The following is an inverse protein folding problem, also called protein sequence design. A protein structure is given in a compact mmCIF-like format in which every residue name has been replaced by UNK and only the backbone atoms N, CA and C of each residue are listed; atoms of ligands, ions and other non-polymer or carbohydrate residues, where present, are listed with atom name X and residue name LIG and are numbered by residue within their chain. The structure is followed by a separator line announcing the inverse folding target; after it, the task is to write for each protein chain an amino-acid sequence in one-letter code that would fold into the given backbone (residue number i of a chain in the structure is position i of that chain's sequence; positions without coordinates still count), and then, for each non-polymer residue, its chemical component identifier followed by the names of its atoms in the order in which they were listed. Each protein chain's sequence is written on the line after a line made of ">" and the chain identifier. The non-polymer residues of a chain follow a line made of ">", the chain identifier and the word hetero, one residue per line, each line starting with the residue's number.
data_IF_913616162321
#
_entry.id   IF_913616162321
#
_cell.length_a   1.000
_cell.length_b   1.000
_cell.length_c   1.000
_cell.angle_alpha   90.00
_cell.angle_beta   90.00
_cell.angle_gamma   90.00
#
_symmetry.space_group_name_H-M   'P 1'
#
loop_
_entity.id
_entity.type
_entity.pdbx_description
1 polymer ?
#
# COMPACT_ATOMS: atom_id res chain seq x y z
N UNK A 1 28.06 2.45 -33.19
CA UNK A 1 26.85 3.52 -32.73
C UNK A 1 27.62 4.48 -31.56
N UNK A 2 27.52 5.55 -32.21
CA UNK A 2 28.17 7.07 -31.31
C UNK A 2 27.85 6.94 -30.11
N UNK A 3 28.80 7.49 -29.04
CA UNK A 3 29.04 7.68 -27.65
C UNK A 3 27.27 8.30 -27.65
N UNK A 4 26.63 8.91 -28.06
CA UNK A 4 25.49 9.90 -27.47
C UNK A 4 24.41 8.95 -27.59
N UNK A 5 24.13 8.03 -28.69
CA UNK A 5 23.21 6.98 -28.50
C UNK A 5 23.28 5.97 -27.28
N UNK A 6 24.15 5.68 -26.99
CA UNK A 6 24.13 4.56 -25.26
C UNK A 6 24.13 5.60 -24.58
N UNK A 7 24.56 6.68 -24.10
CA UNK A 7 24.28 7.75 -23.11
C UNK A 7 22.50 8.08 -23.38
N UNK A 8 22.00 8.08 -23.95
CA UNK A 8 20.92 8.22 -24.40
C UNK A 8 19.80 7.23 -23.93
N UNK A 9 20.42 5.96 -24.17
CA UNK A 9 19.49 4.35 -23.98
C UNK A 9 19.52 4.21 -22.59
N UNK A 10 21.01 4.51 -21.82
CA UNK A 10 21.56 4.62 -19.74
C UNK A 10 19.73 5.23 -19.65
N UNK A 11 19.90 6.69 -19.92
CA UNK A 11 18.97 7.48 -19.45
C UNK A 11 17.40 6.88 -19.50
N UNK A 12 17.01 6.68 -20.95
CA UNK A 12 16.04 6.05 -20.76
C UNK A 12 15.50 4.91 -20.14
N UNK A 13 16.76 3.60 -20.40
CA UNK A 13 16.45 2.82 -18.93
C UNK A 13 16.32 3.34 -17.76
N UNK A 14 16.91 4.16 -17.46
CA UNK A 14 17.07 4.61 -15.58
C UNK A 14 15.52 5.25 -15.92
N UNK A 15 14.84 6.10 -16.31
CA UNK A 15 13.07 6.38 -16.28
C UNK A 15 12.26 5.32 -16.32
N UNK A 16 12.76 4.31 -17.14
CA UNK A 16 11.83 3.28 -17.57
C UNK A 16 11.62 1.99 -15.75
N UNK A 17 12.71 2.18 -15.52
CA UNK A 17 12.89 1.24 -14.32
C UNK A 17 12.15 2.12 -13.31
N UNK A 18 12.57 3.54 -12.93
CA UNK A 18 11.31 4.61 -12.05
C UNK A 18 9.89 4.56 -12.22
N UNK A 19 9.62 4.10 -13.44
CA UNK A 19 8.42 4.65 -13.65
C UNK A 19 7.63 2.68 -13.25
N UNK A 20 8.33 1.99 -13.63
CA UNK A 20 8.10 0.81 -13.03
C UNK A 20 8.38 0.22 -11.61
N UNK A 21 8.80 1.12 -11.02
CA UNK A 21 9.23 1.05 -9.37
C UNK A 21 8.00 1.19 -9.09
N UNK A 22 7.66 2.85 -9.22
CA UNK A 22 6.32 3.42 -9.31
C UNK A 22 5.28 2.79 -9.14
N UNK A 23 5.18 2.28 -10.31
CA UNK A 23 3.78 1.53 -11.06
C UNK A 23 4.10 -0.17 -10.17
N UNK A 24 4.46 -0.67 -9.65
CA UNK A 24 5.08 -1.73 -8.61
C UNK A 24 4.45 -1.73 -7.33
N UNK A 25 5.01 -0.51 -6.52
CA UNK A 25 4.14 0.22 -5.46
C UNK A 25 2.74 0.80 -5.26
N UNK A 26 2.38 1.06 -6.41
CA UNK A 26 0.99 1.00 -6.80
C UNK A 26 0.49 -0.22 -6.67
N UNK A 27 1.12 -1.23 -6.93
CA UNK A 27 0.13 -2.61 -6.51
C UNK A 27 0.41 -2.64 -5.28
N UNK A 28 1.45 -2.53 -4.50
CA UNK A 28 1.09 -2.50 -3.06
C UNK A 28 0.30 -1.48 -2.46
N UNK A 29 0.27 -0.35 -2.63
CA UNK A 29 -0.48 0.54 -2.17
C UNK A 29 -2.41 0.04 -2.31
N UNK A 30 -2.94 -0.47 -3.92
CA UNK A 30 -4.04 -1.39 -4.01
C UNK A 30 -3.86 -2.81 -3.00
N UNK A 31 -3.26 -3.28 -2.86
CA UNK A 31 -3.04 -4.50 -1.92
C UNK A 31 -3.57 -3.88 -0.61
N UNK A 32 -2.78 -3.49 0.10
CA UNK A 32 -3.32 -2.40 1.69
C UNK A 32 -4.56 -1.97 1.61
N UNK A 33 -5.28 -1.10 0.27
CA UNK A 33 -6.44 -1.07 0.44
C UNK A 33 -7.57 -1.99 0.25
N UNK A 34 -7.09 -3.25 -0.28
CA UNK A 34 -8.23 -4.40 0.15
C UNK A 34 -7.75 -4.78 0.72
N UNK A 35 -6.93 -5.09 2.16
CA UNK A 35 -6.43 -5.33 3.01
C UNK A 35 -7.51 -4.67 4.01
N UNK A 36 -7.42 -3.41 4.39
CA UNK A 36 -8.61 -2.45 4.97
C UNK A 36 -9.73 -2.48 4.76
N UNK A 37 -10.18 -2.52 3.16
CA UNK A 37 -11.65 -2.76 3.08
C UNK A 37 -12.24 -4.30 3.78
N UNK A 38 -11.41 -5.58 3.60
CA UNK A 38 -11.61 -6.42 4.11
C UNK A 38 -11.91 -6.36 5.63
N UNK A 39 -11.15 -5.88 6.04
CA UNK A 39 -11.22 -5.54 7.50
C UNK A 39 -11.97 -4.92 8.33
N UNK A 40 -12.96 -3.41 7.59
CA UNK A 40 -13.64 -2.75 7.99
C UNK A 40 -15.10 -2.93 7.41
N UNK A 41 -15.07 -4.02 6.27
CA UNK A 41 -16.37 -4.22 5.80
C UNK A 41 -16.74 -5.17 6.29
N UNK A 42 -18.32 -5.58 6.57
CA UNK A 42 -18.69 -7.02 7.10
C UNK A 42 -19.25 -7.62 5.78
N UNK A 43 -18.65 -8.97 5.55
CA UNK A 43 -18.70 -10.05 4.48
C UNK A 43 -19.80 -10.75 4.36
N UNK A 44 -21.05 -10.33 4.01
CA UNK A 44 -22.03 -11.31 3.82
C UNK A 44 -21.91 -12.33 3.04
N UNK A 45 -20.93 -12.67 2.33
CA UNK A 45 -20.69 -13.99 1.68
C UNK A 45 -19.76 -14.87 1.94
N UNK A 46 -20.82 -16.33 2.74
CA UNK A 46 -20.54 -17.41 2.58
C UNK A 46 -19.68 -17.66 1.35
N UNK A 47 -19.04 -18.61 1.47
CA UNK A 47 -18.90 -19.59 -0.13
C UNK A 47 -19.51 -20.61 -0.68
N UNK A 48 -20.76 -20.45 0.47
CA UNK A 48 -21.95 -21.77 -0.09
C UNK A 48 -23.12 -20.71 -0.29
N UNK A 49 -22.85 -19.35 -0.12
CA UNK A 49 -24.30 -18.73 -0.63
C UNK A 49 -23.63 -17.95 -1.99
N UNK A 50 -24.70 -18.80 -3.32
CA UNK A 50 -24.51 -18.70 -4.21
C UNK A 50 -23.52 -17.27 -4.89
N UNK A 51 -22.40 -17.66 -5.91
CA UNK A 51 -21.26 -17.18 -6.23
C UNK A 51 -21.14 -15.58 -6.59
N UNK A 52 -22.37 -15.02 -6.63
CA UNK A 52 -22.52 -13.64 -6.69
C UNK A 52 -22.78 -12.39 -5.64
N UNK A 53 -22.98 -13.05 -3.82
CA UNK A 53 -22.86 -12.68 -3.12
C UNK A 53 -21.73 -11.87 -2.54
N UNK A 54 -20.60 -11.64 -3.43
CA UNK A 54 -19.64 -11.34 -3.35
C UNK A 54 -19.55 -9.70 -4.01
N UNK A 55 -20.55 -9.58 -4.38
CA UNK A 55 -20.46 -8.07 -5.08
C UNK A 55 -21.51 -7.10 -4.03
N UNK A 56 -21.57 -5.88 -3.70
CA UNK A 56 -22.59 -5.32 -3.03
C UNK A 56 -22.07 -4.81 -1.77
N UNK A 57 -21.17 -4.99 -1.19
CA UNK A 57 -20.99 -4.46 0.09
C UNK A 57 -19.68 -3.17 -0.33
N UNK A 58 -20.60 -2.22 -0.24
CA UNK A 58 -19.63 -0.70 -0.58
C UNK A 58 -18.52 -0.54 -0.34
N UNK A 59 -17.73 -1.18 -1.13
CA UNK A 59 -16.41 -1.05 -1.58
C UNK A 59 -15.64 0.10 -1.59
N UNK A 60 -17.08 1.45 -2.34
CA UNK A 60 -16.31 2.60 -2.46
C UNK A 60 -15.92 3.61 -1.33
N UNK A 61 -16.94 3.27 -0.54
CA UNK A 61 -16.66 3.96 1.02
C UNK A 61 -15.51 3.38 1.46
N UNK A 62 -14.58 2.33 1.89
CA UNK A 62 -13.52 2.13 2.52
C UNK A 62 -12.62 2.66 1.66
N UNK A 63 -12.39 2.34 0.15
CA UNK A 63 -11.42 2.69 -1.31
C UNK A 63 -11.07 4.32 -0.91
N UNK A 64 -12.53 5.26 -1.00
CA UNK A 64 -12.53 6.08 -1.03
C UNK A 64 -11.72 7.21 0.66
N UNK A 65 -12.00 6.34 1.39
CA UNK A 65 -11.64 6.65 2.99
C UNK A 65 -9.99 6.52 2.71
N UNK A 66 -8.89 5.21 2.24
CA UNK A 66 -8.14 5.15 2.34
C UNK A 66 -7.30 5.58 1.07
N UNK A 67 -8.15 5.72 -0.41
CA UNK A 67 -7.58 7.01 -0.76
C UNK A 67 -7.80 8.92 -0.42
N UNK A 68 -8.99 9.40 0.35
CA UNK A 68 -8.39 10.39 0.77
C UNK A 68 -7.43 11.02 1.53
N UNK A 69 -6.46 9.78 2.03
CA UNK A 69 -5.47 10.02 3.37
C UNK A 69 -4.41 10.31 2.17
N UNK A 70 -3.63 11.36 2.71
CA UNK A 70 -2.55 11.56 1.18
C UNK A 70 -1.39 11.29 1.89
N UNK A 71 -0.79 11.21 3.36
CA UNK A 71 0.53 10.50 3.96
C UNK A 71 0.07 8.94 4.30
N UNK A 72 1.20 8.21 3.50
CA UNK A 72 1.37 6.62 3.24
C UNK A 72 1.89 6.10 4.87
N UNK A 73 1.59 7.01 5.76
CA UNK A 73 2.21 6.22 7.18
C UNK A 73 1.18 6.14 7.91
N UNK A 74 -0.02 7.32 7.43
CA UNK A 74 -1.74 7.03 8.16
C UNK A 74 -2.07 6.40 7.38
N UNK A 75 -2.17 6.07 6.16
CA UNK A 75 -3.03 4.72 5.74
C UNK A 75 -2.52 3.48 6.30
N UNK A 76 -0.93 3.05 6.58
CA UNK A 76 -0.83 1.91 6.77
C UNK A 76 -0.87 1.80 8.77
N UNK A 77 -0.97 2.75 9.61
CA UNK A 77 -2.07 2.88 10.67
C UNK A 77 -3.18 2.84 10.49
N UNK A 78 -3.75 3.32 10.03
CA UNK A 78 -5.21 2.87 9.38
C UNK A 78 -5.98 1.18 9.01
N UNK A 79 -4.54 0.85 8.26
CA UNK A 79 -4.49 -0.87 8.04
C UNK A 79 -4.22 -1.37 9.31
N UNK A 80 -3.04 -1.19 10.16
CA UNK A 80 -2.97 -1.51 11.74
C UNK A 80 -4.23 -1.79 12.21
N UNK A 81 -4.45 -0.97 12.43
CA UNK A 81 -5.79 -0.25 13.77
C UNK A 81 -7.11 -1.53 12.76
N UNK A 82 -7.85 -1.19 11.77
CA UNK A 82 -8.18 -2.09 11.06
C UNK A 82 -8.15 -3.71 11.16
N UNK A 83 -7.06 -4.23 11.40
CA UNK A 83 -6.38 -5.57 11.41
C UNK A 83 -6.43 -5.63 12.93
N UNK A 84 -6.44 -5.19 13.88
CA UNK A 84 -6.44 -5.25 15.25
C UNK A 84 -8.03 -5.64 15.70
N UNK A 85 -8.74 -4.51 15.02
CA UNK A 85 -10.43 -4.95 15.13
C UNK A 85 -10.70 -5.89 14.70
N UNK A 86 -10.09 -6.32 13.41
CA UNK A 86 -10.31 -7.55 12.85
C UNK A 86 -9.77 -9.11 13.79
N UNK A 87 -8.90 -9.02 14.01
CA UNK A 87 -8.10 -10.12 14.78
C UNK A 87 -8.36 -10.11 16.10
N UNK A 88 -9.03 -10.15 16.81
CA UNK A 88 -9.30 -9.84 18.03
C UNK A 88 -9.14 -11.34 19.06
N UNK A 89 -9.26 -11.77 18.62
CA UNK A 89 -9.04 -13.79 19.09
C UNK A 89 -7.54 -13.40 19.62
N UNK A 90 -7.27 -14.45 20.69
CA UNK A 90 -6.11 -15.14 21.30
C UNK A 90 -5.67 -16.08 21.43
N UNK A 91 -6.55 -17.01 20.10
CA UNK A 91 -6.15 -18.28 19.47
C UNK A 91 -4.68 -18.53 18.80
N UNK A 92 -4.37 -19.59 18.40
CA UNK A 92 -2.99 -19.30 17.92
C UNK A 92 -2.86 -19.04 16.62
N UNK A 93 -3.64 -18.71 15.88
CA UNK A 93 -4.20 -18.58 14.71
C UNK A 93 -3.77 -17.17 14.81
N UNK A 94 -5.12 -16.71 15.44
CA UNK A 94 -4.78 -15.26 15.75
C UNK A 94 -3.47 -14.33 16.07
N UNK A 95 -2.35 -15.08 16.31
CA UNK A 95 -1.26 -14.75 17.37
C UNK A 95 -0.57 -14.76 16.05
N UNK A 96 -0.48 -15.89 15.34
CA UNK A 96 0.19 -16.28 14.20
C UNK A 96 -0.20 -15.20 13.09
N UNK A 97 -1.14 -14.49 12.75
CA UNK A 97 -1.35 -13.81 11.74
C UNK A 97 -1.17 -12.37 12.38
N UNK A 98 -1.36 -11.88 13.50
CA UNK A 98 -0.46 -10.83 13.98
C UNK A 98 1.00 -10.31 13.92
N UNK A 99 1.60 -12.06 13.98
CA UNK A 99 3.40 -11.84 13.57
C UNK A 99 3.39 -11.43 12.77
N UNK A 100 2.82 -12.58 11.28
CA UNK A 100 2.51 -11.82 9.98
C UNK A 100 2.78 -10.52 9.49
N UNK A 101 1.23 -10.16 10.16
CA UNK A 101 0.97 -8.77 9.90
C UNK A 101 2.15 -7.65 10.22
N UNK A 102 2.88 -7.84 11.63
CA UNK A 102 3.87 -7.17 12.21
C UNK A 102 5.26 -7.28 11.30
N UNK A 103 5.68 -8.39 10.99
CA UNK A 103 6.81 -8.53 9.71
C UNK A 103 6.62 -8.24 8.79
N UNK A 104 5.31 -8.28 7.65
CA UNK A 104 5.03 -7.47 6.66
C UNK A 104 4.84 -5.82 6.73
N UNK A 105 3.90 -5.18 7.94
CA UNK A 105 3.97 -3.90 8.22
C UNK A 105 5.30 -2.89 8.09
N UNK A 106 6.06 -3.81 8.72
CA UNK A 106 7.62 -3.45 9.03
C UNK A 106 8.62 -3.53 7.99
N UNK A 107 8.16 -4.80 6.61
CA UNK A 107 8.96 -4.46 5.89
C UNK A 107 8.33 -3.76 4.90
N UNK A 108 6.62 -3.48 4.54
CA UNK A 108 5.97 -2.11 4.08
C UNK A 108 6.69 -0.40 4.28
N UNK A 109 6.76 -0.67 5.50
CA UNK A 109 7.16 0.91 6.41
C UNK A 109 9.14 1.17 5.57
N UNK A 110 9.37 0.17 5.64
CA UNK A 110 10.76 0.55 5.17
C UNK A 110 10.96 0.37 3.79
N UNK A 111 9.88 -0.23 3.27
CA UNK A 111 9.99 -0.13 1.47
C UNK A 111 9.52 1.26 1.32
N UNK A 112 8.43 1.65 1.54
CA UNK A 112 7.51 3.22 1.45
C UNK A 112 8.83 4.40 1.52
N UNK A 113 9.94 3.98 2.48
CA UNK A 113 11.18 5.54 2.09
C UNK A 113 12.24 4.87 1.03
N UNK A 114 12.18 4.06 0.57
CA UNK A 114 12.24 3.54 -0.57
C UNK A 114 11.65 4.38 -1.80
N UNK A 115 10.29 3.92 -2.10
CA UNK A 115 9.37 4.66 -2.65
C UNK A 115 9.73 6.43 -2.94
N UNK A 116 9.69 6.81 -1.57
CA UNK A 116 9.73 8.22 -1.30
C UNK A 116 10.96 8.80 -1.80
N UNK A 117 11.98 7.98 -1.58
CA UNK A 117 13.33 8.50 -2.55
C UNK A 117 13.20 8.11 -3.93
N UNK A 118 12.77 7.39 -4.51
CA UNK A 118 12.39 7.26 -6.15
C UNK A 118 11.65 8.17 -6.78
N UNK A 119 10.54 8.94 -5.62
CA UNK A 119 9.91 9.56 -6.53
C UNK A 119 9.66 11.08 -6.33
N UNK A 120 11.20 11.02 -5.32
CA UNK A 120 11.71 12.76 -5.13
C UNK A 120 12.99 13.00 -5.92
N UNK A 121 13.54 11.87 -6.15
CA UNK A 121 14.83 12.16 -6.34
C UNK A 121 14.96 12.41 -8.38
N UNK A 122 16.18 13.03 -8.75
CA UNK A 122 16.32 13.15 -10.01
C UNK A 122 17.22 12.19 -10.67
N UNK A 123 16.42 11.64 -11.79
CA UNK A 123 17.36 11.11 -12.92
C UNK A 123 18.60 12.13 -13.62
N UNK A 124 19.34 11.86 -12.93
CA UNK A 124 20.93 12.27 -13.89
C UNK A 124 21.02 11.63 -15.09
N UNK A 125 20.77 12.71 -16.74
CA UNK A 125 21.19 11.55 -17.71
C UNK A 125 22.63 11.05 -17.54
N UNK A 126 23.07 10.29 -18.50
CA UNK A 126 24.26 9.81 -18.52
C UNK A 126 24.79 10.38 -19.41
N UNK A 127 25.98 10.67 -18.89
CA UNK A 127 27.11 11.88 -20.63
C UNK A 127 28.37 11.10 -20.19
N UNK A 128 29.16 11.41 -21.17
CA UNK A 128 30.26 11.54 -21.72
C UNK A 128 31.05 12.29 -21.61
N UNK A 129 32.53 12.54 -20.39
CA UNK A 129 33.31 13.60 -20.44
C UNK A 129 34.86 13.04 -20.91
N UNK A 130 35.95 13.63 -21.49
CA UNK A 130 37.06 13.18 -22.01
C UNK A 130 37.65 11.90 -21.51
N UNK A 131 36.50 11.14 -21.89
CA UNK A 131 36.92 9.73 -21.58
C UNK A 131 36.15 8.63 -21.00
N UNK A 132 35.91 9.42 -20.71
CA UNK A 132 34.66 8.73 -19.05
C UNK A 132 33.39 8.67 -19.08
N UNK A 133 32.65 7.22 -19.28
CA UNK A 133 31.67 7.25 -19.78
C UNK A 133 30.57 7.32 -17.74
N UNK A 134 30.28 8.23 -17.97
CA UNK A 134 29.10 8.32 -16.43
C UNK A 134 28.10 7.58 -16.40
N UNK A 135 27.55 6.71 -16.27
CA UNK A 135 26.26 5.90 -16.62
C UNK A 135 24.91 6.79 -15.75
N UNK A 136 23.71 6.49 -16.27
CA UNK A 136 22.41 7.62 -15.85
C UNK A 136 22.43 6.83 -14.10
N UNK A 137 22.12 7.87 -13.52
CA UNK A 137 21.92 7.65 -12.14
C UNK A 137 20.82 8.22 -11.30
N UNK A 138 20.49 7.64 -10.44
CA UNK A 138 19.34 8.28 -9.66
C UNK A 138 19.96 9.21 -7.94
N UNK A 139 19.53 10.36 -8.06
CA UNK A 139 20.47 11.26 -6.95
C UNK A 139 19.19 12.50 -6.33
N UNK A 140 19.62 12.61 -4.89
CA UNK A 140 19.05 13.18 -4.13
C UNK A 140 18.41 14.58 -4.76
N UNK A 141 17.04 15.34 -4.98
CA UNK A 141 16.97 16.50 -5.28
C UNK A 141 18.05 17.96 -5.17
N UNK A 142 18.46 17.99 -6.27
CA UNK A 142 19.79 19.32 -5.76
C UNK A 142 19.24 20.26 -4.88
N UNK A 143 20.06 19.72 -4.05
CA UNK A 143 19.79 20.45 -3.07
C UNK A 143 18.41 20.82 -1.94
N UNK A 144 18.38 20.73 -0.30
CA UNK A 144 17.67 21.88 -0.08
C UNK A 144 18.21 22.78 -0.79
N UNK A 145 17.59 24.04 -0.90
CA UNK A 145 17.92 25.35 -1.76
C UNK A 145 19.35 25.76 -0.72
N UNK A 146 18.99 25.60 0.39
CA UNK A 146 19.86 25.93 1.92
C UNK A 146 21.51 25.24 1.63
N UNK A 147 21.72 23.88 1.42
CA UNK A 147 22.74 23.12 1.06
C UNK A 147 23.64 23.69 0.05
N UNK A 148 23.06 24.18 -1.28
CA UNK A 148 23.33 24.44 -2.85
C UNK A 148 24.06 25.90 -2.15
N UNK A 149 23.06 26.48 -1.41
CA UNK A 149 23.83 27.83 -0.82
C UNK A 149 24.85 28.00 -0.41
N UNK A 150 25.26 27.47 0.00
CA UNK A 150 26.13 26.71 1.13
C UNK A 150 27.05 26.09 0.71
N UNK A 151 27.01 25.02 -0.27
CA UNK A 151 28.34 24.54 -0.59
C UNK A 151 28.50 24.50 -1.73
N UNK A 152 27.79 25.16 -2.81
CA UNK A 152 27.71 24.91 -4.50
C UNK A 152 27.88 23.62 -5.04
N UNK A 153 27.86 22.53 -4.28
CA UNK A 153 27.71 21.22 -4.50
C UNK A 153 27.15 20.49 -4.16
N UNK A 154 26.55 19.59 -4.57
CA UNK A 154 25.60 18.74 -4.36
C UNK A 154 25.79 17.67 -2.59
N UNK A 155 24.79 17.63 -1.98
CA UNK A 155 25.18 16.44 -0.52
C UNK A 155 25.83 15.16 -1.33
N UNK A 156 26.44 15.04 0.25
CA UNK A 156 27.08 13.48 -0.53
C UNK A 156 26.13 12.49 0.03
N UNK A 157 25.45 11.88 -1.23
CA UNK A 157 24.39 11.38 -1.08
C UNK A 157 25.09 9.58 -2.03
N UNK A 158 24.67 8.89 -1.58
CA UNK A 158 24.70 7.41 -2.39
C UNK A 158 23.66 7.73 -3.28
N UNK A 159 24.32 7.84 -4.99
CA UNK A 159 23.68 7.57 -6.01
C UNK A 159 22.93 6.24 -6.22
N UNK A 160 21.91 5.50 -6.38
CA UNK A 160 21.42 4.66 -6.85
C UNK A 160 21.38 4.34 -8.40
N UNK A 161 22.37 3.10 -8.26
CA UNK A 161 22.40 2.95 -9.76
C UNK A 161 21.08 2.29 -10.27
N UNK A 162 21.09 1.82 -11.64
CA UNK A 162 19.80 1.16 -12.24
C UNK A 162 19.28 -0.28 -11.39
N UNK A 163 20.65 -0.99 -11.50
CA UNK A 163 20.29 -1.75 -10.67
C UNK A 163 19.89 -2.23 -9.15
N UNK A 164 20.12 -0.89 -8.41
CA UNK A 164 19.30 -0.30 -7.18
C UNK A 164 18.05 -0.95 -7.68
N UNK A 165 17.59 0.40 -8.34
CA UNK A 165 16.70 0.35 -9.03
C UNK A 165 15.62 -0.79 -9.12
N UNK A 166 16.36 -1.77 -10.01
CA UNK A 166 15.42 -3.15 -10.25
C UNK A 166 15.37 -4.30 -9.41
N UNK A 167 16.52 -3.95 -8.22
CA UNK A 167 16.05 -4.71 -6.90
C UNK A 167 15.33 -4.06 -5.68
N UNK A 168 14.63 -3.01 -6.28
CA UNK A 168 13.58 -2.13 -5.48
C UNK A 168 12.65 -2.55 -6.20
N UNK A 169 12.14 -2.39 -7.67
CA UNK A 169 11.13 -2.92 -8.36
C UNK A 169 11.07 -4.40 -7.98
N UNK A 170 11.65 -5.53 -7.88
CA UNK A 170 11.29 -6.54 -7.02
C UNK A 170 10.74 -6.66 -5.66
N UNK A 171 11.44 -6.12 -4.71
CA UNK A 171 11.10 -5.94 -3.31
C UNK A 171 9.66 -5.42 -3.78
N UNK A 172 9.32 -4.51 -4.26
CA UNK A 172 7.76 -4.23 -4.26
C UNK A 172 7.12 -5.26 -5.10
N UNK A 173 7.16 -5.61 -6.10
CA UNK A 173 6.48 -6.94 -6.62
C UNK A 173 6.57 -7.92 -5.11
N UNK A 174 7.65 -8.05 -5.12
CA UNK A 174 7.32 -9.84 -3.68
C UNK A 174 6.67 -8.98 -2.52
N UNK A 175 6.42 -7.67 -2.44
CA UNK A 175 6.01 -7.20 -0.90
C UNK A 175 3.96 -7.59 -1.59
N UNK A 176 3.95 -6.59 -3.13
CA UNK A 176 2.09 -7.07 -3.23
C UNK A 176 1.81 -8.49 -3.02
N UNK A 177 3.05 -9.80 -3.47
CA UNK A 177 2.59 -10.64 -3.39
C UNK A 177 2.47 -11.71 -1.95
N UNK A 178 3.21 -11.17 -1.25
CA UNK A 178 3.00 -11.30 -0.09
C UNK A 178 1.34 -11.03 0.89
N UNK A 179 1.83 -9.55 0.58
CA UNK A 179 -0.03 -8.53 1.10
C UNK A 179 -0.72 -9.61 0.26
N UNK A 180 -0.99 -9.83 -1.38
CA UNK A 180 -2.60 -10.54 -1.55
C UNK A 180 -2.23 -11.75 -0.71
N UNK A 181 -1.54 -12.40 -0.72
CA UNK A 181 -1.50 -13.91 -0.15
C UNK A 181 -1.80 -14.03 1.51
N UNK A 182 -1.74 -12.42 2.33
CA UNK A 182 -2.18 -12.30 3.46
C UNK A 182 -3.47 -12.10 3.64
N UNK A 183 -3.98 -11.35 2.76
CA UNK A 183 -5.50 -11.01 2.52
C UNK A 183 -6.26 -12.06 2.31
N UNK A 184 -5.70 -12.85 1.23
CA UNK A 184 -6.53 -14.10 0.93
C UNK A 184 -6.43 -14.78 2.17
N UNK A 185 -5.59 -15.39 2.56
CA UNK A 185 -5.22 -16.01 4.02
C UNK A 185 -6.57 -15.62 5.06
N UNK A 186 -6.12 -14.29 5.59
CA UNK A 186 -7.23 -13.74 5.86
C UNK A 186 -8.50 -13.98 5.87
N UNK A 187 -9.10 -13.87 4.76
CA UNK A 187 -10.33 -13.40 4.26
C UNK A 187 -11.06 -15.05 4.25
N UNK A 188 -10.00 -15.74 4.22
CA UNK A 188 -10.18 -17.64 4.67
C UNK A 188 -10.59 -17.86 5.72
N UNK A 189 -10.71 -16.74 6.87
CA UNK A 189 -10.47 -17.43 8.53
C UNK A 189 -12.26 -17.14 8.47
N UNK A 190 -12.92 -18.39 8.55
CA UNK A 190 -14.11 -18.16 8.96
C UNK A 190 -14.42 -17.69 10.39
N UNK A 191 -13.69 -18.78 11.51
CA UNK A 191 -13.89 -18.04 12.74
C UNK A 191 -14.03 -16.42 12.66
N UNK A 192 -13.21 -15.58 12.63
CA UNK A 192 -12.65 -14.54 12.53
C UNK A 192 -13.61 -13.39 11.59
N UNK A 193 -14.20 -14.05 10.64
CA UNK A 193 -15.32 -13.39 9.80
C UNK A 193 -16.39 -13.42 10.81
N UNK A 194 -17.27 -14.50 10.97
CA UNK A 194 -18.09 -14.71 11.98
C UNK A 194 -18.08 -13.64 13.56
N UNK A 195 -17.07 -13.89 14.03
CA UNK A 195 -17.16 -13.03 15.17
C UNK A 195 -16.94 -11.12 14.52
N UNK A 196 -16.48 -11.00 13.72
CA UNK A 196 -16.44 -9.88 13.78
C UNK A 196 -17.86 -9.26 12.73
N UNK A 197 -18.74 -10.10 12.28
CA UNK A 197 -19.94 -9.76 11.94
C UNK A 197 -20.85 -9.32 12.72
N UNK A 198 -20.72 -10.69 14.00
CA UNK A 198 -21.51 -11.18 15.40
C UNK A 198 -21.58 -9.83 16.06
N UNK A 199 -20.04 -9.20 15.85
CA UNK A 199 -19.41 -7.49 16.60
C UNK A 199 -20.39 -6.51 16.06
N UNK A 200 -20.49 -6.38 14.83
CA UNK A 200 -20.60 -4.98 13.70
C UNK A 200 -22.45 -5.36 14.07
N UNK A 201 -22.87 -6.22 13.85
CA UNK A 201 -24.25 -5.94 14.33
C UNK A 201 -24.68 -5.75 15.50
N UNK A 202 -23.83 -6.23 16.38
CA UNK A 202 -24.36 -6.19 18.15
C UNK A 202 -23.98 -4.37 17.90
N UNK A 203 -23.06 -4.17 17.52
CA UNK A 203 -22.67 -2.40 17.37
C UNK A 203 -23.89 -1.56 16.76
N UNK A 204 -24.70 -2.07 15.59
CA UNK A 204 -25.18 -1.56 15.06
C UNK A 204 -26.84 -1.26 16.11
N UNK A 205 -26.51 -2.73 16.67
CA UNK A 205 -27.83 -3.18 17.59
C UNK A 205 -27.84 -1.72 18.51
N UNK A 206 -27.02 -1.90 19.20
CA UNK A 206 -26.04 -0.61 20.31
C UNK A 206 -26.51 0.89 19.89
N UNK A 207 -26.37 0.97 18.78
CA UNK A 207 -26.50 2.64 18.52
C UNK A 207 -27.93 2.52 17.74
N UNK A 208 -28.78 1.67 17.41
CA UNK A 208 -30.09 1.75 17.65
C UNK A 208 -31.14 2.44 18.80
N UNK A 209 -30.35 1.85 19.64
CA UNK A 209 -31.20 1.89 20.97
C UNK A 209 -30.37 3.38 21.60
N UNK A 210 -29.77 4.24 21.19
CA UNK A 210 -28.78 4.81 21.75
C UNK A 210 -29.71 6.39 20.64
N UNK A 211 -30.21 5.59 19.53
CA UNK A 211 -31.04 6.80 18.69
C UNK A 211 -31.78 6.49 17.69
N UNK A 212 -33.36 6.57 18.46
CA UNK A 212 -34.67 6.33 17.63
C UNK A 212 -34.14 6.88 15.92
N UNK A 213 -33.84 8.19 15.86
CA UNK A 213 -34.50 8.78 14.64
C UNK A 213 -33.54 7.57 13.92
N UNK A 214 -32.15 7.17 14.60
CA UNK A 214 -31.00 5.97 13.73
C UNK A 214 -31.23 5.39 13.27
N UNK A 215 -31.72 4.42 14.34
CA UNK A 215 -32.68 3.16 14.10
C UNK A 215 -33.68 2.92 12.85
N UNK A 216 -34.23 4.16 13.41
CA UNK A 216 -35.60 4.11 11.83
C UNK A 216 -34.81 4.04 10.30
N UNK A 217 -33.94 4.99 10.45
CA UNK A 217 -33.15 5.26 9.13
C UNK A 217 -32.48 3.57 8.64
N UNK A 218 -31.71 3.56 9.68
CA UNK A 218 -31.11 2.30 9.53
C UNK A 218 -32.37 0.61 9.36
N UNK A 219 -33.24 1.28 9.54
CA UNK A 219 -34.53 -0.31 8.95
C UNK A 219 -34.63 0.23 7.76
N UNK A 220 -35.39 1.64 7.41
CA UNK A 220 -35.75 1.86 6.30
C UNK A 220 -34.38 1.51 4.92
N UNK A 221 -33.18 1.87 5.58
CA UNK A 221 -31.90 1.69 4.69
C UNK A 221 -31.95 -0.10 4.22
N UNK A 222 -31.97 -0.85 5.32
CA UNK A 222 -31.93 -1.92 5.25
C UNK A 222 -33.23 -2.65 4.54
N UNK A 223 -34.50 -2.34 4.89
CA UNK A 223 -35.35 -2.87 4.04
C UNK A 223 -35.93 -2.57 2.73
N UNK A 224 -35.11 -1.59 2.48
CA UNK A 224 -34.98 -1.73 0.91
C UNK A 224 -33.83 -2.56 -0.17
N UNK A 225 -33.23 -3.40 0.61
CA UNK A 225 -32.50 -4.30 0.19
C UNK A 225 -32.99 -6.17 -0.21
N UNK A 226 -34.25 -5.84 0.28
CA UNK A 226 -35.25 -7.09 -0.19
C UNK A 226 -36.00 -6.62 -1.40
#
# INVERSE_FOLDING_TARGET
>A
MDGKDKSLGETREMLALVGEAISEWSFVELSLCNLFTICVTPTSSHPDDDAQAVVYIDFQVPTAIFYSVENFRSKLRMVDAALEARISGSDERSVELRTDWAALSKKTRKLSLKRNRLAHWTVTPAYYDDDISNPAKLMPPYGSPGWWSETGSNPPGKHVSSKEVNDIVLAFSELDEKLRSFYKGLASERVLTDDFDRRTIRLIKLHERRSHRRAENLRRELGRSE
#
